data_IF_923468522439
#
_entry.id   IF_923468522439
#
_cell.length_a   1.000
_cell.length_b   1.000
_cell.length_c   1.000
_cell.angle_alpha   90.00
_cell.angle_beta   90.00
_cell.angle_gamma   90.00
#
_symmetry.space_group_name_H-M   'P 1'
#
loop_
_entity.id
_entity.type
_entity.pdbx_description
1 polymer ?
#
# COMPACT_ATOMS: atom_id res chain seq x y z
N UNK A 1 -16.05 -0.39 6.90
CA UNK A 1 -15.08 -0.61 7.33
C UNK A 1 -13.80 0.07 7.19
N UNK A 2 -13.23 0.96 8.10
CA UNK A 2 -12.63 2.08 7.78
C UNK A 2 -11.10 1.73 8.70
N UNK A 3 -9.90 2.12 8.39
CA UNK A 3 -8.50 2.38 8.80
C UNK A 3 -8.48 3.42 9.56
N UNK A 4 -9.38 3.86 11.02
CA UNK A 4 -9.17 4.79 11.56
C UNK A 4 -8.06 5.23 13.19
N UNK A 5 -7.96 6.12 13.78
CA UNK A 5 -7.21 6.70 14.64
C UNK A 5 -5.38 6.35 14.26
N UNK A 6 -5.12 7.32 15.32
CA UNK A 6 -3.60 7.54 15.28
C UNK A 6 -2.74 6.60 16.30
N UNK A 7 -1.42 5.90 15.86
CA UNK A 7 -1.18 4.72 16.46
C UNK A 7 0.82 5.31 16.58
N UNK A 8 1.28 5.26 17.95
CA UNK A 8 2.64 5.45 17.50
C UNK A 8 3.23 3.65 17.73
N UNK A 9 4.14 3.75 17.28
CA UNK A 9 5.04 2.35 17.30
C UNK A 9 6.35 2.63 17.32
N UNK A 10 7.08 1.85 17.99
CA UNK A 10 8.33 1.98 17.76
C UNK A 10 8.94 0.73 16.81
N UNK A 11 9.73 0.98 16.21
CA UNK A 11 10.32 0.15 15.47
C UNK A 11 11.43 -1.34 15.60
N UNK A 12 11.51 -2.85 15.64
CA UNK A 12 12.14 -3.53 16.25
C UNK A 12 13.38 -3.23 15.72
N UNK A 13 14.87 -3.74 16.30
CA UNK A 13 16.09 -4.02 15.87
C UNK A 13 16.20 -4.44 14.50
N UNK A 14 14.82 -5.69 14.08
CA UNK A 14 14.57 -5.49 12.41
C UNK A 14 13.90 -5.18 11.48
N UNK A 15 13.33 -3.60 12.03
CA UNK A 15 12.55 -2.77 11.33
C UNK A 15 11.59 -3.13 11.01
N UNK A 16 11.07 -3.97 12.24
CA UNK A 16 9.17 -4.20 11.91
C UNK A 16 8.90 -3.23 12.99
N UNK A 17 7.32 -3.01 12.19
CA UNK A 17 6.24 -2.34 12.79
C UNK A 17 5.13 -3.20 13.23
N UNK A 18 5.13 -3.18 14.93
CA UNK A 18 3.61 -4.20 14.77
C UNK A 18 2.35 -3.38 14.97
N UNK A 19 1.11 -3.56 13.78
CA UNK A 19 0.34 -3.48 13.57
C UNK A 19 -0.52 -3.39 14.59
N UNK A 20 -1.12 -2.20 14.80
CA UNK A 20 -2.67 -2.02 16.38
C UNK A 20 -2.98 -3.24 15.79
N UNK A 21 -3.87 -3.69 17.08
CA UNK A 21 -5.00 -5.07 17.48
C UNK A 21 -6.23 -5.29 16.60
N UNK A 22 -6.34 -3.21 16.84
CA UNK A 22 -7.94 -2.76 16.20
C UNK A 22 -7.63 -2.93 14.58
N UNK A 23 -6.68 -2.50 14.26
CA UNK A 23 -6.26 -2.63 12.66
C UNK A 23 -5.94 -4.16 11.69
N UNK A 24 -5.68 -4.75 12.46
CA UNK A 24 -5.48 -6.53 11.61
C UNK A 24 -6.41 -6.95 11.56
N UNK A 25 -7.89 -6.63 12.04
CA UNK A 25 -9.28 -7.15 11.78
C UNK A 25 -9.27 -6.45 10.48
N UNK A 26 -9.00 -5.53 10.08
CA UNK A 26 -9.36 -4.69 9.01
C UNK A 26 -8.58 -5.05 7.43
N UNK A 27 -7.32 -5.77 7.78
CA UNK A 27 -6.15 -5.41 7.15
C UNK A 27 -6.56 -7.75 6.24
N UNK A 28 -6.97 -8.51 7.11
CA UNK A 28 -7.11 -9.58 6.68
C UNK A 28 -6.31 -10.59 6.92
N UNK A 29 -6.56 -12.00 6.39
CA UNK A 29 -5.19 -12.62 6.63
C UNK A 29 -4.21 -13.12 5.26
N UNK A 30 -4.38 -12.23 4.49
CA UNK A 30 -3.51 -12.31 3.00
C UNK A 30 -2.39 -11.17 2.84
N UNK A 31 -1.94 -10.34 4.00
CA UNK A 31 -1.37 -9.28 4.20
C UNK A 31 -1.83 -8.21 3.50
N UNK A 32 -0.85 -7.63 3.27
CA UNK A 32 -0.62 -5.91 2.97
C UNK A 32 0.29 -5.68 1.98
N UNK A 33 0.10 -4.56 1.21
CA UNK A 33 0.99 -4.02 0.36
C UNK A 33 0.84 -2.57 0.74
N UNK A 34 2.93 -2.91 0.66
CA UNK A 34 3.40 -1.84 1.35
C UNK A 34 4.17 -0.66 0.01
N UNK A 35 3.96 0.24 0.24
CA UNK A 35 4.64 1.54 -1.00
C UNK A 35 4.95 3.04 -0.27
N UNK A 36 5.74 3.84 -1.19
CA UNK A 36 6.00 5.04 -1.25
C UNK A 36 4.33 5.43 -1.00
N UNK A 37 4.40 6.54 0.07
CA UNK A 37 3.25 7.62 0.01
C UNK A 37 3.52 8.93 -0.49
N UNK A 38 2.02 9.54 -0.63
CA UNK A 38 2.26 10.19 -1.53
C UNK A 38 2.68 11.83 -1.04
N UNK A 39 2.97 12.11 -0.09
CA UNK A 39 3.69 12.79 0.67
C UNK A 39 5.43 12.58 0.87
N UNK A 40 6.25 13.36 0.93
CA UNK A 40 8.19 12.93 0.72
C UNK A 40 7.73 12.18 2.56
N UNK A 41 8.63 11.05 2.83
CA UNK A 41 9.53 10.59 3.61
C UNK A 41 8.02 9.84 4.59
N UNK A 42 6.93 9.34 3.92
CA UNK A 42 6.24 8.57 4.00
C UNK A 42 5.77 7.05 3.67
N UNK A 43 5.28 6.51 4.42
CA UNK A 43 4.42 4.83 3.54
C UNK A 43 3.24 5.14 3.20
N UNK A 44 2.66 4.58 2.61
CA UNK A 44 1.48 3.66 2.66
C UNK A 44 1.44 2.26 2.36
N UNK A 45 0.61 1.51 3.61
CA UNK A 45 0.16 0.26 3.88
C UNK A 45 -1.72 0.23 3.41
N UNK A 46 -1.39 -0.67 2.64
CA UNK A 46 -2.92 -0.80 1.55
C UNK A 46 -3.48 -2.44 1.94
N UNK A 47 -4.32 -2.66 2.10
CA UNK A 47 -4.80 -3.78 2.04
C UNK A 47 -4.53 -4.43 0.64
N UNK A 48 -4.29 -5.46 0.60
CA UNK A 48 -4.81 -6.46 -0.92
C UNK A 48 -5.21 -6.03 -1.90
N UNK A 49 -6.54 -6.03 -1.57
CA UNK A 49 -7.92 -5.72 -2.61
C UNK A 49 -7.74 -4.00 -2.88
N UNK A 50 -7.41 -3.13 -2.03
CA UNK A 50 -7.93 -1.69 -2.04
C UNK A 50 -6.33 -1.24 -3.30
N UNK A 51 -5.39 -2.06 -3.12
CA UNK A 51 -3.77 -1.98 -3.81
C UNK A 51 -4.22 -2.19 -5.01
N UNK A 52 -4.68 -3.50 -5.33
CA UNK A 52 -5.20 -3.99 -6.64
C UNK A 52 -6.42 -2.96 -7.35
N UNK A 53 -7.22 -2.48 -6.55
CA UNK A 53 -8.47 -1.20 -7.00
C UNK A 53 -7.47 -0.17 -7.82
N UNK A 54 -7.00 0.21 -6.92
CA UNK A 54 -5.75 1.45 -7.62
C UNK A 54 -4.88 0.71 -8.19
N UNK A 55 -4.31 -0.29 -8.74
CA UNK A 55 -3.26 -0.38 -9.67
C UNK A 55 -4.34 -0.48 -11.12
N UNK A 56 -5.82 -1.57 -11.20
CA UNK A 56 -6.55 -1.23 -12.17
C UNK A 56 -7.47 -0.02 -12.34
N UNK A 57 -7.40 1.11 -11.32
CA UNK A 57 -7.78 2.32 -11.56
C UNK A 57 -6.89 3.15 -12.47
N UNK A 58 -5.20 2.67 -12.57
CA UNK A 58 -4.21 3.62 -12.70
C UNK A 58 -3.68 3.06 -14.16
N UNK A 59 -3.88 2.25 -13.91
CA UNK A 59 -3.60 1.42 -15.28
C UNK A 59 -4.85 0.79 -16.48
N UNK A 60 -5.85 1.44 -15.97
CA UNK A 60 -7.39 1.40 -16.91
C UNK A 60 -7.90 0.20 -17.51
N UNK A 61 -8.65 0.47 -17.77
CA UNK A 61 -8.98 -0.68 -19.04
C UNK A 61 -8.51 -0.31 -20.44
N UNK A 62 -7.94 0.83 -20.47
CA UNK A 62 -7.66 1.53 -21.89
C UNK A 62 -6.37 1.21 -22.42
N UNK A 63 -6.24 0.46 -23.17
CA UNK A 63 -4.61 -0.09 -23.99
C UNK A 63 -4.04 1.03 -24.41
N UNK A 64 -4.38 2.26 -24.39
CA UNK A 64 -3.79 3.59 -24.92
C UNK A 64 -3.02 4.27 -23.17
N UNK A 65 -3.88 3.51 -22.26
CA UNK A 65 -3.28 4.52 -21.31
C UNK A 65 -1.44 4.50 -21.11
N UNK A 66 -0.85 3.36 -21.29
CA UNK A 66 0.43 3.25 -21.71
C UNK A 66 1.15 4.22 -22.49
N UNK A 67 0.57 4.48 -22.77
CA UNK A 67 1.37 5.69 -23.81
C UNK A 67 0.69 7.34 -23.00
N UNK A 68 0.19 7.39 -21.91
CA UNK A 68 0.06 8.35 -21.61
C UNK A 68 1.02 8.20 -20.48
N UNK A 69 1.93 9.85 -20.65
CA UNK A 69 3.71 10.37 -19.58
C UNK A 69 2.83 10.24 -18.12
N UNK A 70 1.69 10.90 -17.91
CA UNK A 70 1.14 10.91 -17.16
C UNK A 70 0.83 9.87 -15.76
N UNK A 71 0.27 8.78 -16.66
CA UNK A 71 0.38 7.37 -16.19
C UNK A 71 1.62 6.66 -15.50
N UNK A 72 2.47 6.81 -16.38
CA UNK A 72 3.35 5.91 -16.83
C UNK A 72 4.12 6.93 -15.04
N UNK A 73 4.37 7.72 -15.11
CA UNK A 73 4.87 8.61 -13.92
C UNK A 73 4.48 8.38 -12.86
N UNK A 74 2.78 7.75 -12.62
CA UNK A 74 2.37 7.63 -11.92
C UNK A 74 2.61 5.92 -11.10
N UNK A 75 2.58 5.11 -11.97
CA UNK A 75 2.62 4.23 -11.96
C UNK A 75 4.35 3.70 -11.49
N UNK A 76 5.66 4.28 -11.93
CA UNK A 76 6.05 4.30 -11.31
C UNK A 76 6.58 4.91 -9.90
N UNK A 77 5.69 5.63 -9.48
CA UNK A 77 5.82 7.09 -8.06
C UNK A 77 5.14 5.02 -7.39
N UNK A 78 3.88 4.63 -7.42
CA UNK A 78 3.29 4.03 -6.49
C UNK A 78 2.91 2.86 -6.77
N UNK A 79 3.16 2.12 -7.91
CA UNK A 79 3.04 0.67 -8.03
C UNK A 79 4.70 0.07 -8.08
N UNK A 80 5.96 0.87 -8.94
CA UNK A 80 7.03 0.08 -8.69
C UNK A 80 7.72 -0.10 -7.53
N UNK A 81 7.64 0.76 -6.54
CA UNK A 81 8.12 0.30 -5.13
C UNK A 81 7.14 -0.55 -4.84
N UNK A 82 6.56 -0.49 -4.76
CA UNK A 82 5.34 -1.33 -3.83
C UNK A 82 5.50 -3.10 -3.28
N UNK A 83 5.54 -3.52 -2.10
CA UNK A 83 5.18 -4.83 -1.84
C UNK A 83 4.76 -5.26 -1.44
N UNK A 84 4.35 -6.77 -1.42
CA UNK A 84 3.11 -7.24 -0.57
C UNK A 84 4.20 -8.15 0.53
N UNK A 85 3.56 -7.56 1.87
CA UNK A 85 3.91 -8.24 3.15
C UNK A 85 3.28 -9.05 3.44
N UNK A 86 3.59 -10.20 4.18
CA UNK A 86 2.58 -11.15 4.93
C UNK A 86 2.87 -10.93 6.63
N UNK A 87 1.41 -10.64 6.75
CA UNK A 87 2.05 -11.02 8.94
C UNK A 87 2.83 -12.06 9.17
N UNK A 88 3.22 -11.52 10.49
CA UNK A 88 4.35 -13.17 11.17
C UNK A 88 3.33 -13.46 12.15
N UNK A 89 3.51 -14.68 12.09
CA UNK A 89 2.73 -15.60 12.69
C UNK A 89 2.98 -15.10 14.32
#
# INVERSE_FOLDING_TARGET
MALTGEYENILDDKGRLMIPAKLRLEFGQEGVYITQGIEANHLMVLSVTHFETIMNGISGTDPLSMFNPKVRKLQRALITPSVKVEFDN
#
